data_IF_520112425126
#
_entry.id   IF_520112425126
#
_cell.length_a   1.000
_cell.length_b   1.000
_cell.length_c   1.000
_cell.angle_alpha   90.00
_cell.angle_beta   90.00
_cell.angle_gamma   90.00
#
_symmetry.space_group_name_H-M   'P 1'
#
loop_
_entity.id
_entity.type
_entity.pdbx_description
1 polymer ?
#
# COMPACT_ATOMS: atom_id res chain seq x y z
N UNK A 1 -9.52 6.69 -7.96
CA UNK A 1 -9.50 7.32 -7.04
C UNK A 1 -10.75 6.92 -6.40
N UNK A 2 -10.66 7.23 -5.10
CA UNK A 2 -12.03 6.71 -4.26
C UNK A 2 -12.21 7.70 -3.19
N UNK A 3 -12.60 8.69 -3.66
CA UNK A 3 -12.84 10.03 -3.07
C UNK A 3 -14.13 10.35 -3.25
N UNK A 4 -15.49 11.31 -2.42
CA UNK A 4 -16.46 11.24 -2.38
C UNK A 4 -16.59 13.18 -2.57
N UNK A 5 -15.94 13.54 -0.99
CA UNK A 5 -15.98 15.40 -1.09
C UNK A 5 -15.30 16.02 -2.04
N UNK A 6 -14.13 16.07 -1.87
CA UNK A 6 -13.02 16.97 -3.27
C UNK A 6 -12.77 16.57 -4.56
N UNK A 7 -13.33 16.09 -4.89
CA UNK A 7 -13.05 15.59 -6.10
C UNK A 7 -12.68 16.32 -7.46
N UNK A 8 -13.59 17.79 -7.30
CA UNK A 8 -13.18 18.86 -8.24
C UNK A 8 -11.55 19.15 -7.36
N UNK A 9 -11.43 19.41 -6.86
CA UNK A 9 -10.05 20.04 -6.21
C UNK A 9 -8.49 19.06 -6.96
N UNK A 10 -8.86 17.70 -6.44
CA UNK A 10 -8.01 16.71 -7.22
C UNK A 10 -8.09 16.47 -8.75
N UNK A 11 -9.08 16.67 -9.53
CA UNK A 11 -9.59 16.77 -11.11
C UNK A 11 -8.48 18.09 -11.34
N UNK A 12 -8.75 19.35 -10.74
CA UNK A 12 -7.98 20.37 -10.80
C UNK A 12 -6.42 20.49 -10.93
N UNK A 13 -6.02 19.63 -9.86
CA UNK A 13 -4.54 19.47 -10.06
C UNK A 13 -3.80 17.68 -10.79
N UNK A 14 -4.92 17.07 -11.15
CA UNK A 14 -4.43 15.98 -11.75
C UNK A 14 -4.56 15.98 -12.73
N UNK A 15 -5.54 16.58 -13.17
CA UNK A 15 -6.43 15.96 -14.90
C UNK A 15 -5.37 16.47 -15.73
N UNK A 16 -4.51 17.11 -15.51
CA UNK A 16 -3.22 17.62 -16.73
C UNK A 16 -2.57 16.75 -17.73
N UNK A 17 -2.10 15.54 -16.55
CA UNK A 17 -0.88 14.44 -16.31
C UNK A 17 -1.82 13.07 -16.10
N UNK A 18 -2.65 13.06 -15.92
CA UNK A 18 -3.15 11.35 -15.33
C UNK A 18 -4.86 11.59 -16.06
N UNK A 19 -5.09 9.90 -15.76
CA UNK A 19 -6.98 10.07 -16.35
C UNK A 19 -7.23 9.50 -14.87
N UNK A 20 -7.95 10.16 -14.10
CA UNK A 20 -8.73 10.02 -12.72
C UNK A 20 -9.75 9.31 -13.79
N UNK A 21 -9.99 8.24 -12.73
CA UNK A 21 -11.47 7.21 -12.36
C UNK A 21 -11.69 7.68 -11.06
N UNK A 22 -12.86 8.31 -10.72
CA UNK A 22 -13.76 8.27 -9.47
C UNK A 22 -14.39 6.89 -9.58
N UNK A 23 -14.52 6.27 -8.23
CA UNK A 23 -15.53 5.75 -7.45
C UNK A 23 -15.89 6.59 -6.05
N UNK A 24 -17.32 6.46 -6.12
CA UNK A 24 -17.32 7.75 -5.20
C UNK A 24 -18.35 6.98 -4.18
N UNK A 25 -18.11 5.73 -4.29
CA UNK A 25 -18.93 4.67 -2.91
C UNK A 25 -18.26 3.18 -2.71
N UNK A 26 -17.88 3.25 -1.71
CA UNK A 26 -18.20 1.57 -1.39
C UNK A 26 -18.65 0.28 -1.92
N UNK A 27 -19.94 1.16 -2.47
CA UNK A 27 -21.12 0.23 -3.38
C UNK A 27 -20.47 -0.15 -4.92
N UNK A 28 -19.70 0.90 -5.37
CA UNK A 28 -19.25 1.12 -6.21
C UNK A 28 -17.65 -0.07 -6.68
N UNK A 29 -16.95 0.58 -5.60
CA UNK A 29 -15.91 -0.74 -5.24
C UNK A 29 -16.29 -1.87 -5.18
N UNK A 30 -17.01 -2.43 -4.53
CA UNK A 30 -17.19 -3.51 -4.78
C UNK A 30 -17.66 -4.40 -5.61
N UNK A 31 -18.14 -3.73 -6.78
CA UNK A 31 -18.75 -4.18 -7.90
C UNK A 31 -17.64 -4.29 -9.14
N UNK A 32 -16.58 -3.30 -8.63
CA UNK A 32 -15.71 -2.80 -9.89
C UNK A 32 -14.25 -3.49 -9.23
N UNK A 33 -14.08 -3.66 -7.92
CA UNK A 33 -12.91 -3.94 -7.85
C UNK A 33 -11.69 -5.34 -8.15
N UNK A 34 -12.42 -6.41 -8.88
CA UNK A 34 -12.08 -7.01 -9.56
C UNK A 34 -11.63 -6.94 -11.37
N UNK A 35 -12.37 -5.72 -11.64
CA UNK A 35 -12.29 -5.66 -12.89
C UNK A 35 -11.00 -3.89 -13.26
N UNK A 36 -10.71 -3.54 -12.11
CA UNK A 36 -9.63 -2.39 -12.43
C UNK A 36 -8.49 -2.33 -12.90
N UNK A 37 -8.47 -1.54 -14.16
CA UNK A 37 -7.39 -1.25 -15.07
C UNK A 37 -6.75 0.14 -14.53
N UNK A 38 -6.19 0.20 -13.56
CA UNK A 38 -4.99 1.57 -13.60
C UNK A 38 -4.07 1.25 -12.58
N UNK A 39 -3.20 2.49 -12.94
CA UNK A 39 -1.94 1.74 -12.58
C UNK A 39 -1.79 2.66 -10.96
N UNK A 40 -2.43 2.88 -10.33
CA UNK A 40 -2.48 2.93 -9.22
C UNK A 40 -3.82 3.75 -8.47
N UNK A 41 -4.19 3.54 -7.40
CA UNK A 41 -4.79 3.60 -6.56
C UNK A 41 -4.44 5.17 -5.30
N UNK A 42 -5.46 5.83 -5.44
CA UNK A 42 -5.54 7.10 -4.06
C UNK A 42 -6.87 6.75 -3.47
N UNK A 43 -6.82 6.63 -1.85
CA UNK A 43 -8.17 5.93 -1.84
C UNK A 43 -8.02 6.86 -0.46
N UNK A 44 -9.72 7.80 0.20
CA UNK A 44 -9.76 8.15 1.60
C UNK A 44 -9.50 7.47 2.35
N UNK A 45 -9.02 7.49 3.55
CA UNK A 45 -8.95 7.02 4.74
C UNK A 45 -10.88 6.72 5.12
N UNK A 46 -11.07 8.39 5.24
CA UNK A 46 -12.85 8.15 6.13
C UNK A 46 -13.64 8.22 4.86
N UNK A 47 -13.54 6.97 4.29
CA UNK A 47 -14.70 6.46 3.02
C UNK A 47 -15.26 6.36 4.20
N UNK A 48 -16.57 6.38 4.60
CA UNK A 48 -17.62 5.92 5.20
C UNK A 48 -18.75 5.49 4.32
N UNK A 49 -18.66 4.14 4.87
CA UNK A 49 -20.55 3.96 4.91
C UNK A 49 -21.00 4.13 5.94
N UNK A 50 -22.77 4.80 5.65
CA UNK A 50 -23.10 5.15 6.64
C UNK A 50 -23.50 4.23 8.01
N UNK A 51 -22.31 3.66 8.15
CA UNK A 51 -22.16 2.21 9.17
C UNK A 51 -20.87 2.61 10.32
N UNK A 52 -19.86 2.72 10.09
CA UNK A 52 -18.77 2.75 10.50
C UNK A 52 -17.55 3.65 9.83
N UNK A 53 -16.66 4.66 10.79
CA UNK A 53 -15.80 5.62 10.64
C UNK A 53 -14.42 4.67 10.26
N UNK A 54 -13.86 4.09 9.67
CA UNK A 54 -12.70 3.10 9.50
C UNK A 54 -12.20 2.35 8.15
N UNK A 55 -13.17 2.44 7.24
CA UNK A 55 -13.48 1.49 6.32
C UNK A 55 -12.88 1.40 5.21
N UNK A 56 -11.65 2.78 4.64
CA UNK A 56 -10.51 2.93 3.80
C UNK A 56 -9.56 2.38 4.03
N UNK A 57 -8.99 2.58 5.06
CA UNK A 57 -7.82 1.11 5.56
C UNK A 57 -8.29 0.14 5.45
N UNK A 58 -9.42 -0.38 6.12
CA UNK A 58 -9.19 -1.56 6.20
C UNK A 58 -10.31 -2.71 5.20
N UNK A 59 -10.51 -2.16 4.62
CA UNK A 59 -11.54 -2.87 3.63
C UNK A 59 -10.64 -2.54 1.76
N UNK A 60 -10.66 -1.03 1.39
CA UNK A 60 -9.97 -0.78 0.18
C UNK A 60 -8.23 -1.14 0.04
N UNK A 61 -7.72 -0.63 1.09
CA UNK A 61 -6.04 -0.78 0.94
C UNK A 61 -5.54 -2.16 1.68
N UNK A 62 -6.65 -2.63 2.10
CA UNK A 62 -6.39 -3.69 2.65
C UNK A 62 -6.53 -5.03 1.52
N UNK A 63 -7.66 -4.96 0.64
CA UNK A 63 -7.81 -5.58 -0.52
C UNK A 63 -6.89 -5.29 -1.72
N UNK A 64 -6.35 -4.04 -1.62
CA UNK A 64 -5.46 -3.67 -3.13
C UNK A 64 -3.78 -4.11 -2.74
N UNK A 65 -3.78 -4.60 -1.20
CA UNK A 65 -2.54 -4.90 -1.09
C UNK A 65 -2.58 -6.48 -1.35
N UNK A 66 -3.85 -7.20 -1.00
CA UNK A 66 -4.06 -9.08 -0.41
C UNK A 66 -3.75 -9.32 -2.07
N UNK A 67 -4.81 -8.46 -3.16
CA UNK A 67 -5.58 -9.50 -4.05
C UNK A 67 -4.77 -8.79 -5.60
N UNK A 68 -4.08 -7.58 -5.52
CA UNK A 68 -3.52 -6.90 -6.85
C UNK A 68 -2.13 -6.19 -6.33
N UNK A 69 -1.37 -5.79 -7.80
CA UNK A 69 -0.18 -5.27 -7.65
C UNK A 69 -0.21 -4.16 -7.68
N UNK A 70 -1.45 -3.33 -7.88
CA UNK A 70 -2.06 -1.85 -7.49
C UNK A 70 -1.39 -1.18 -6.79
N UNK A 71 -0.16 -0.24 -6.95
CA UNK A 71 -0.14 0.96 -5.73
C UNK A 71 -1.16 1.18 -4.97
N UNK A 72 -1.04 1.41 -4.07
CA UNK A 72 -2.55 2.59 -3.24
C UNK A 72 -1.11 3.99 -2.23
N UNK A 73 -2.11 4.59 -1.88
CA UNK A 73 -1.42 6.04 -1.89
C UNK A 73 -2.99 6.34 -0.58
N UNK A 74 -2.94 7.00 0.77
CA UNK A 74 -4.09 7.35 1.63
C UNK A 74 -4.16 9.06 1.67
N UNK A 75 -5.51 9.38 1.78
CA UNK A 75 -5.38 10.64 2.08
C UNK A 75 -6.27 10.55 3.48
N UNK A 76 -5.67 11.24 4.22
CA UNK A 76 -6.62 11.91 5.98
C UNK A 76 -6.19 13.09 6.41
N UNK A 77 -7.48 13.65 6.60
CA UNK A 77 -7.66 14.69 7.28
C UNK A 77 -6.97 14.76 9.04
N UNK A 78 -6.44 13.53 9.41
CA UNK A 78 -6.20 13.19 10.76
C UNK A 78 -5.29 12.01 10.39
N UNK A 79 -3.90 12.16 10.01
CA UNK A 79 -2.98 10.79 9.69
C UNK A 79 -2.47 10.46 11.22
N UNK A 80 -2.64 9.53 11.58
CA UNK A 80 -2.18 8.90 13.19
C UNK A 80 -0.79 10.02 13.68
N UNK A 81 -1.38 10.45 14.78
CA UNK A 81 -0.75 11.15 15.20
C UNK A 81 0.78 11.68 15.82
N UNK A 82 1.36 10.33 15.78
CA UNK A 82 2.76 9.64 15.71
C UNK A 82 3.19 9.25 14.09
N UNK A 83 4.58 9.71 14.04
CA UNK A 83 5.54 9.07 12.46
C UNK A 83 5.53 7.68 12.53
N UNK A 84 6.02 7.46 13.57
CA UNK A 84 6.03 5.64 13.65
C UNK A 84 4.51 4.87 13.51
N UNK A 85 3.28 5.24 13.74
CA UNK A 85 2.08 4.93 13.04
C UNK A 85 1.72 5.33 11.68
N UNK A 86 2.31 6.12 11.01
CA UNK A 86 2.30 6.76 9.85
C UNK A 86 2.86 5.81 8.77
N UNK A 87 4.40 5.52 9.57
CA UNK A 87 5.06 4.32 9.15
C UNK A 87 4.97 2.93 9.20
N UNK A 88 3.95 2.19 10.11
CA UNK A 88 3.70 1.18 10.47
C UNK A 88 2.09 0.82 9.65
N UNK A 89 1.24 2.39 9.47
CA UNK A 89 0.31 2.03 8.32
C UNK A 89 0.68 1.84 6.96
N UNK A 90 1.99 2.12 6.74
CA UNK A 90 2.38 2.71 4.78
C UNK A 90 2.99 0.85 4.68
N UNK A 91 3.75 0.11 5.91
CA UNK A 91 4.03 -0.99 5.48
C UNK A 91 2.99 -1.76 6.01
N UNK A 92 1.98 -1.97 6.53
CA UNK A 92 1.08 -3.01 6.93
C UNK A 92 0.28 -2.83 5.78
N UNK A 93 -0.60 -1.93 5.21
CA UNK A 93 -1.10 -1.60 3.77
C UNK A 93 -0.27 -0.94 2.46
N UNK A 94 1.01 -1.08 2.24
CA UNK A 94 2.10 -1.51 1.22
C UNK A 94 1.59 -0.10 0.74
N UNK A 95 1.57 1.16 1.41
CA UNK A 95 1.24 2.16 0.90
C UNK A 95 2.47 3.00 0.20
N UNK A 96 2.60 3.63 -0.63
CA UNK A 96 3.41 4.56 -0.98
C UNK A 96 3.46 5.83 -0.56
N UNK A 97 2.20 6.41 -0.32
CA UNK A 97 2.30 7.97 0.69
C UNK A 97 1.35 7.82 1.42
N UNK A 98 1.01 8.17 2.43
CA UNK A 98 -0.20 8.88 3.03
C UNK A 98 -0.12 10.22 3.17
N UNK A 99 -1.10 10.85 1.95
CA UNK A 99 -1.87 12.41 1.99
C UNK A 99 -2.45 13.14 2.88
N UNK A 100 -1.74 14.17 3.65
CA UNK A 100 -2.78 15.07 4.16
C UNK A 100 -3.18 16.12 3.91
N UNK A 101 -4.80 15.82 3.93
CA UNK A 101 -5.59 16.82 4.01
C UNK A 101 -5.55 17.81 5.26
N UNK A 102 -5.84 19.02 5.11
CA UNK A 102 -5.98 19.73 6.05
C UNK A 102 -7.40 20.20 7.02
N UNK A 103 -7.20 20.81 7.83
CA UNK A 103 -8.38 21.06 8.81
C UNK A 103 -10.03 21.41 8.11
N UNK A 104 -9.54 21.68 7.01
CA UNK A 104 -10.69 22.13 6.18
C UNK A 104 -11.37 20.93 4.77
N UNK A 105 -10.90 19.77 5.10
CA UNK A 105 -10.61 18.75 4.43
C UNK A 105 -9.74 18.54 2.79
N UNK A 106 -9.01 20.12 2.30
CA UNK A 106 -8.55 20.49 1.35
C UNK A 106 -6.76 19.69 1.29
N UNK A 107 -6.52 19.33 0.10
CA UNK A 107 -4.77 18.88 -0.51
C UNK A 107 -4.21 20.04 -0.68
N UNK A 108 -2.98 19.49 -0.15
CA UNK A 108 -2.04 19.94 -0.59
C UNK A 108 -1.54 19.38 -1.96
N UNK A 109 -1.74 20.01 -3.45
CA UNK A 109 -1.54 19.89 -4.21
C UNK A 109 -0.27 19.61 -4.91
N UNK A 110 0.81 19.91 -4.24
CA UNK A 110 2.34 19.08 -4.60
C UNK A 110 2.60 18.45 -3.71
N UNK A 111 1.68 17.68 -2.70
CA UNK A 111 1.90 16.49 -1.96
C UNK A 111 1.07 15.44 -2.44
N UNK A 112 -0.19 15.86 -2.85
CA UNK A 112 -1.10 15.24 -4.19
C UNK A 112 -0.43 14.68 -5.35
N UNK A 113 0.40 15.70 -6.29
CA UNK A 113 1.00 15.77 -7.25
C UNK A 113 2.19 14.53 -7.13
N UNK A 114 3.05 14.92 -5.86
CA UNK A 114 4.04 14.00 -5.69
C UNK A 114 3.52 12.36 -5.39
N UNK A 115 2.43 12.06 -4.53
CA UNK A 115 1.59 11.05 -4.60
C UNK A 115 1.42 10.19 -5.66
N UNK A 116 0.70 10.86 -6.32
CA UNK A 116 0.49 10.34 -8.21
C UNK A 116 1.71 10.26 -8.71
N UNK A 117 2.60 10.48 -8.68
CA UNK A 117 3.86 10.40 -9.34
C UNK A 117 4.31 8.81 -9.18
N UNK A 118 4.65 8.93 -7.20
CA UNK A 118 4.92 7.63 -6.66
C UNK A 118 3.88 6.29 -7.16
N UNK A 119 2.90 6.47 -7.33
CA UNK A 119 1.57 5.73 -7.67
C UNK A 119 1.93 5.04 -8.88
N UNK A 120 2.27 5.99 -9.76
CA UNK A 120 2.37 5.71 -11.46
C UNK A 120 3.57 5.77 -12.32
N UNK A 121 4.95 5.98 -11.76
CA UNK A 121 5.88 6.65 -12.19
C UNK A 121 6.62 5.37 -12.66
N UNK A 122 7.32 5.31 -13.59
CA UNK A 122 7.47 3.76 -14.22
C UNK A 122 9.42 3.73 -14.30
N UNK A 123 9.72 4.84 -13.65
CA UNK A 123 11.72 5.13 -13.48
C UNK A 123 11.78 3.85 -12.21
N UNK A 124 13.44 3.61 -12.63
CA UNK A 124 13.80 2.32 -11.72
C UNK A 124 13.76 3.09 -10.67
N UNK A 125 13.90 3.86 -9.77
CA UNK A 125 13.70 4.48 -8.51
C UNK A 125 12.53 4.48 -7.78
N UNK A 126 11.63 4.66 -8.40
CA UNK A 126 9.85 4.09 -7.83
C UNK A 126 9.65 2.94 -7.89
N UNK A 127 10.03 1.96 -9.01
CA UNK A 127 9.76 0.43 -9.18
C UNK A 127 10.74 -0.40 -7.92
N UNK A 128 11.74 0.18 -7.91
CA UNK A 128 12.32 0.20 -6.17
C UNK A 128 12.40 0.24 -5.18
N UNK A 129 11.44 1.59 -4.57
CA UNK A 129 10.80 1.63 -3.70
C UNK A 129 9.54 0.72 -4.03
N UNK A 130 8.77 1.08 -4.47
CA UNK A 130 7.36 0.36 -4.47
C UNK A 130 7.54 -1.16 -4.08
N UNK A 131 9.07 -1.59 -4.62
CA UNK A 131 9.17 -3.43 -4.50
C UNK A 131 9.80 -3.81 -3.05
N UNK A 132 10.43 -2.18 -2.17
CA UNK A 132 10.86 -2.49 -0.53
C UNK A 132 9.48 -2.53 -0.07
N UNK A 133 8.10 -1.53 -0.37
CA UNK A 133 6.76 -2.00 0.47
C UNK A 133 6.45 -3.50 -0.19
N UNK A 134 6.62 -4.04 -0.67
CA UNK A 134 6.11 -5.45 -0.60
C UNK A 134 7.18 -6.22 0.23
N UNK A 135 8.67 -5.98 0.14
CA UNK A 135 9.31 -6.87 1.27
C UNK A 135 8.27 -6.46 2.55
N UNK A 136 8.53 -5.34 2.90
CA UNK A 136 8.33 -4.66 4.07
C UNK A 136 7.18 -5.22 4.90
N UNK A 137 5.89 -4.72 3.82
CA UNK A 137 4.61 -5.36 4.19
C UNK A 137 4.31 -7.06 4.46
N UNK A 138 4.99 -7.50 3.36
CA UNK A 138 5.03 -9.36 3.56
C UNK A 138 5.75 -9.63 4.91
N UNK A 139 6.62 -8.85 5.74
CA UNK A 139 7.93 -9.60 6.31
C UNK A 139 7.07 -8.55 7.69
N UNK A 140 6.40 -7.39 7.63
CA UNK A 140 5.54 -7.70 8.68
C UNK A 140 4.34 -7.97 9.43
N UNK A 141 3.81 -8.97 8.31
CA UNK A 141 2.52 -10.05 8.53
C UNK A 141 3.10 -11.17 9.05
N UNK A 142 4.24 -11.65 8.50
CA UNK A 142 5.14 -12.70 9.56
C UNK A 142 5.37 -12.78 10.71
N UNK A 143 6.00 -11.47 11.17
CA UNK A 143 6.54 -11.05 12.00
C UNK A 143 5.05 -10.73 12.98
N UNK A 144 3.90 -10.19 12.50
CA UNK A 144 2.86 -10.12 13.86
C UNK A 144 1.76 -11.32 13.70
N UNK A 145 1.44 -12.34 12.70
CA UNK A 145 0.94 -13.47 12.96
C UNK A 145 1.89 -14.73 13.80
N UNK A 146 3.00 -14.32 13.58
CA UNK A 146 3.91 -14.98 14.98
C UNK A 146 3.61 -14.65 16.30
N UNK A 147 3.64 -13.36 17.02
CA UNK A 147 3.43 -13.17 17.86
C UNK A 147 2.10 -13.16 18.50
N UNK A 148 1.03 -13.95 18.02
CA UNK A 148 -0.35 -13.49 17.93
C UNK A 148 -0.29 -15.55 17.98
N UNK A 149 0.71 -16.26 18.09
CA UNK A 149 0.09 -17.47 17.95
C UNK A 149 0.91 -18.12 19.11
N UNK A 150 0.56 -19.04 20.00
CA UNK A 150 1.34 -19.71 21.06
C UNK A 150 2.12 -20.49 20.85
N UNK A 151 3.21 -20.56 20.29
CA UNK A 151 4.05 -22.15 19.97
C UNK A 151 5.38 -21.60 18.96
N UNK A 152 6.59 -22.63 19.99
CA UNK A 152 7.78 -21.58 19.81
C UNK A 152 8.67 -21.79 19.20
N UNK A 153 8.77 -23.54 18.44
CA UNK A 153 10.33 -24.01 17.91
C UNK A 153 9.86 -23.14 16.38
N UNK A 154 9.09 -23.54 15.50
CA UNK A 154 8.64 -23.85 14.28
C UNK A 154 8.89 -22.41 13.23
N UNK A 155 7.93 -21.15 14.42
CA UNK A 155 7.39 -20.44 14.06
C UNK A 155 8.69 -19.31 14.21
N UNK A 156 9.50 -19.62 15.08
CA UNK A 156 10.68 -18.89 14.95
C UNK A 156 11.65 -19.08 13.97
N UNK A 157 11.68 -20.19 13.88
CA UNK A 157 12.56 -21.12 12.07
C UNK A 157 11.95 -19.89 10.98
N UNK A 158 10.43 -19.53 11.14
CA UNK A 158 9.84 -19.16 9.91
C UNK A 158 10.32 -17.45 9.72
N UNK A 159 9.98 -17.34 10.42
CA UNK A 159 9.91 -15.51 11.42
C UNK A 159 11.57 -15.62 10.50
N UNK A 160 12.61 -15.88 11.24
CA UNK A 160 14.18 -15.97 10.96
C UNK A 160 14.42 -16.20 9.63
N UNK A 161 13.82 -17.14 8.85
CA UNK A 161 14.21 -17.65 7.13
C UNK A 161 13.57 -16.10 6.24
N UNK A 162 12.18 -15.67 6.60
CA UNK A 162 11.42 -14.78 6.31
C UNK A 162 12.25 -13.32 6.52
N UNK A 163 12.98 -12.86 7.72
CA UNK A 163 13.85 -12.03 7.50
C UNK A 163 15.09 -12.04 6.99
N UNK A 164 16.02 -12.90 6.81
CA UNK A 164 16.69 -13.11 6.01
C UNK A 164 16.44 -12.78 4.92
N UNK A 165 15.82 -13.65 4.19
CA UNK A 165 15.34 -13.42 2.73
C UNK A 165 15.01 -11.54 2.45
N UNK A 166 13.88 -11.32 3.24
CA UNK A 166 13.76 -9.63 3.05
C UNK A 166 14.96 -9.15 3.21
N UNK A 167 16.30 -8.85 4.03
CA UNK A 167 17.54 -8.14 4.28
C UNK A 167 18.22 -8.78 2.94
N UNK A 168 18.40 -10.06 1.96
CA UNK A 168 18.99 -10.32 1.13
C UNK A 168 18.62 -9.66 -0.38
N UNK A 169 16.85 -9.24 -0.14
CA UNK A 169 16.57 -8.73 -1.36
C UNK A 169 16.32 -7.15 -1.15
N UNK A 170 16.62 -6.09 0.30
CA UNK A 170 16.58 -5.18 0.62
C UNK A 170 18.37 -4.99 0.00
N UNK A 171 19.24 -5.52 0.50
CA UNK A 171 20.58 -5.81 0.29
C UNK A 171 20.90 -5.40 -1.35
N UNK A 172 20.40 -6.35 -2.53
CA UNK A 172 20.21 -6.11 -3.70
C UNK A 172 19.40 -4.54 -4.24
N UNK A 173 18.19 -4.43 -3.85
CA UNK A 173 17.72 -3.32 -3.73
C UNK A 173 18.65 -1.87 -3.55
N UNK A 174 19.71 -1.93 -3.09
CA UNK A 174 20.78 -0.92 -3.15
C UNK A 174 21.91 -1.31 -3.50
N UNK A 175 22.13 -2.22 -4.03
CA UNK A 175 23.55 -2.68 -4.76
C UNK A 175 23.78 -1.50 -6.22
N UNK A 176 25.02 -1.33 -6.51
CA UNK A 176 25.14 -0.38 -7.90
C UNK A 176 25.47 -1.43 -8.89
N UNK A 177 24.88 -2.83 -9.06
CA UNK A 177 24.78 -3.58 -9.97
C UNK A 177 23.02 -3.95 -10.31
N UNK A 178 22.25 -3.46 -9.59
CA UNK A 178 20.92 -3.35 -9.61
C UNK A 178 20.20 -3.88 -10.89
N UNK A 179 19.93 -4.86 -11.28
CA UNK A 179 18.89 -5.09 -12.26
C UNK A 179 17.27 -5.10 -11.19
N UNK A 180 16.61 -4.19 -12.18
CA UNK A 180 14.98 -3.78 -11.29
C UNK A 180 14.15 -5.56 -11.47
N UNK A 181 14.54 -5.54 -12.45
CA UNK A 181 13.59 -6.77 -13.66
C UNK A 181 13.55 -7.79 -12.66
N UNK A 182 14.99 -8.23 -12.77
CA UNK A 182 15.32 -9.32 -12.00
C UNK A 182 15.02 -9.12 -10.46
N UNK A 183 15.18 -7.92 -9.95
CA UNK A 183 14.66 -7.60 -8.11
C UNK A 183 13.48 -7.76 -8.25
N UNK A 184 12.66 -7.54 -9.16
CA UNK A 184 10.75 -7.61 -9.32
C UNK A 184 10.75 -8.97 -9.09
N UNK A 185 11.10 -10.17 -9.86
CA UNK A 185 10.95 -11.58 -10.17
C UNK A 185 11.03 -12.16 -8.92
N UNK A 186 12.31 -11.73 -7.86
CA UNK A 186 12.58 -12.10 -6.76
C UNK A 186 11.81 -11.95 -5.62
N UNK A 187 11.18 -10.64 -5.95
CA UNK A 187 10.40 -10.29 -4.99
C UNK A 187 8.91 -10.79 -4.77
N UNK A 188 8.41 -10.85 -6.28
CA UNK A 188 7.41 -11.87 -6.43
C UNK A 188 7.44 -12.94 -5.87
N UNK A 189 8.30 -13.65 -6.12
CA UNK A 189 8.58 -14.80 -5.43
C UNK A 189 8.43 -15.14 -3.89
N UNK A 190 8.82 -14.23 -3.32
CA UNK A 190 9.19 -13.69 -2.21
C UNK A 190 7.59 -13.58 -1.35
N UNK A 191 6.91 -13.11 -2.04
CA UNK A 191 5.49 -12.23 -2.01
C UNK A 191 4.62 -13.97 -1.82
N UNK A 192 5.03 -14.93 -3.09
CA UNK A 192 4.21 -16.07 -3.29
C UNK A 192 4.51 -16.87 -1.69
N UNK A 193 5.48 -16.79 -1.28
CA UNK A 193 6.51 -17.66 -0.25
C UNK A 193 5.59 -16.82 1.20
N UNK A 194 5.70 -15.98 1.64
CA UNK A 194 5.60 -15.22 2.63
C UNK A 194 4.81 -13.95 2.64
N UNK A 195 3.86 -13.73 1.83
CA UNK A 195 2.22 -13.17 1.85
C UNK A 195 1.40 -13.40 1.92
N UNK A 196 0.32 -12.93 1.55
CA UNK A 196 -1.13 -13.20 2.40
C UNK A 196 -1.88 -14.52 2.28
N UNK A 197 -1.42 -15.26 1.40
CA UNK A 197 -2.02 -16.59 0.60
C UNK A 197 -0.85 -17.76 1.17
N UNK A 198 -0.03 -17.44 1.94
CA UNK A 198 1.02 -18.58 2.36
C UNK A 198 -0.17 -19.46 3.89
N UNK A 199 0.31 -20.48 3.69
CA UNK A 199 -0.07 -21.32 5.46
C UNK A 199 0.17 -20.97 6.29
N UNK A 200 -0.88 -20.49 7.09
CA UNK A 200 -0.98 -20.61 8.66
C UNK A 200 -1.02 -18.44 8.77
N UNK A 201 -1.46 -18.35 7.55
CA UNK A 201 -1.65 -16.93 7.76
C UNK A 201 -2.69 -15.95 7.95
N UNK A 202 -3.08 -15.30 9.32
CA UNK A 202 -4.06 -15.20 9.95
C UNK A 202 -4.51 -13.37 9.39
N UNK A 203 -5.81 -12.94 9.64
CA UNK A 203 -6.06 -11.81 9.29
C UNK A 203 -7.01 -11.28 10.07
#
# INVERSE_FOLDING_TARGET
MVEDQIMNEIHEVLDSDFRVFPISSLSQWNKERDDLSVDGALVDLHLTDDLSDNYGTTVIAEHLRRHTEIPAALMSVAPPPRYRAQDDLRIKYRLVDIVQKNSAGRLNGVDLLHAAHELVDVDDQSRVKRLNLWIDSDEYHVKSDSLLSGGRSARRDGMDRCSQEAEMLRAKARSAMLNVDSLHVEVMEFHRRWGPDRPGARY
#
